data_IF_293218711272
#
_entry.id   IF_293218711272
#
_cell.length_a   1.000
_cell.length_b   1.000
_cell.length_c   1.000
_cell.angle_alpha   90.00
_cell.angle_beta   90.00
_cell.angle_gamma   90.00
#
_symmetry.space_group_name_H-M   'P 1'
#
loop_
_entity.id
_entity.type
_entity.pdbx_description
1 polymer ?
#
# COMPACT_ATOMS: atom_id res chain seq x y z
N UNK A 1 -24.39 -45.81 39.09
CA UNK A 1 -23.70 -44.86 39.83
C UNK A 1 -23.07 -44.77 41.04
N UNK A 2 -21.91 -43.98 40.67
CA UNK A 2 -20.09 -44.64 41.45
C UNK A 2 -20.63 -44.06 43.17
N UNK A 3 -20.18 -45.14 43.08
CA UNK A 3 -20.18 -45.26 44.49
C UNK A 3 -19.42 -44.62 45.37
N UNK A 4 -18.61 -43.22 45.18
CA UNK A 4 -17.97 -42.45 45.84
C UNK A 4 -18.57 -41.01 45.33
N UNK A 5 -19.56 -40.74 44.80
CA UNK A 5 -20.46 -39.60 44.59
C UNK A 5 -21.73 -40.20 45.75
N UNK A 6 -21.90 -40.89 46.09
CA UNK A 6 -23.16 -41.56 46.90
C UNK A 6 -22.47 -41.24 48.56
N UNK A 7 -21.04 -41.58 48.77
CA UNK A 7 -20.42 -41.17 49.63
C UNK A 7 -20.17 -39.96 50.00
N UNK A 8 -19.83 -39.16 48.72
CA UNK A 8 -19.59 -37.24 49.31
C UNK A 8 -20.68 -37.16 49.09
N UNK A 9 -21.56 -37.47 48.76
CA UNK A 9 -23.14 -36.43 48.61
C UNK A 9 -23.47 -36.87 50.49
N UNK A 10 -23.71 -37.78 50.74
CA UNK A 10 -24.17 -38.05 51.97
C UNK A 10 -23.53 -37.63 53.29
N UNK A 11 -22.20 -37.26 53.19
CA UNK A 11 -21.12 -36.39 53.86
C UNK A 11 -21.38 -34.94 54.40
N UNK A 12 -21.89 -35.09 53.07
CA UNK A 12 -21.70 -33.44 52.48
C UNK A 12 -23.77 -32.79 53.47
N UNK A 13 -24.64 -33.95 53.29
CA UNK A 13 -25.81 -33.99 53.78
C UNK A 13 -26.18 -33.71 55.08
N UNK A 14 -24.58 -34.66 55.60
CA UNK A 14 -24.68 -34.86 57.44
C UNK A 14 -23.96 -33.55 58.05
N UNK A 15 -22.99 -32.72 57.32
CA UNK A 15 -22.44 -31.50 57.79
C UNK A 15 -23.31 -30.68 56.98
N UNK A 16 -24.54 -30.82 56.60
CA UNK A 16 -25.28 -29.38 56.62
C UNK A 16 -26.32 -29.39 57.53
N UNK A 17 -26.36 -30.63 58.17
CA UNK A 17 -27.73 -30.93 59.47
C UNK A 17 -27.33 -30.28 60.21
N UNK A 18 -26.25 -30.24 60.21
CA UNK A 18 -25.30 -30.32 61.96
C UNK A 18 -25.27 -28.17 62.16
N UNK A 19 -25.87 -28.24 63.40
CA UNK A 19 -25.94 -26.50 64.09
C UNK A 19 -25.09 -26.01 63.93
N UNK A 20 -23.95 -25.90 63.84
CA UNK A 20 -22.63 -25.35 63.76
C UNK A 20 -21.93 -25.53 62.18
N UNK A 21 -22.30 -24.49 61.30
CA UNK A 21 -22.14 -24.26 60.27
C UNK A 21 -20.65 -24.20 60.38
N UNK A 22 -19.84 -24.71 60.21
CA UNK A 22 -18.21 -24.90 60.31
C UNK A 22 -17.91 -24.11 59.20
N UNK A 23 -17.50 -22.74 59.76
CA UNK A 23 -16.80 -21.79 58.23
C UNK A 23 -16.06 -22.50 57.40
N UNK A 24 -14.89 -23.52 57.63
CA UNK A 24 -14.53 -24.22 56.30
C UNK A 24 -15.44 -25.33 55.55
N UNK A 25 -16.65 -25.44 55.93
CA UNK A 25 -17.84 -26.07 55.49
C UNK A 25 -18.50 -25.16 54.26
N UNK A 26 -18.49 -24.02 54.83
CA UNK A 26 -19.74 -22.96 54.05
C UNK A 26 -18.34 -22.49 52.96
N UNK A 27 -17.12 -21.94 52.80
CA UNK A 27 -15.81 -21.40 52.16
C UNK A 27 -15.89 -22.79 50.98
N UNK A 28 -15.85 -24.02 51.64
CA UNK A 28 -15.80 -25.50 50.59
C UNK A 28 -17.06 -25.44 49.53
N UNK A 29 -18.21 -25.23 50.04
CA UNK A 29 -19.56 -25.12 49.57
C UNK A 29 -19.45 -23.99 48.07
N UNK A 30 -19.03 -22.88 48.89
CA UNK A 30 -18.93 -21.47 48.43
C UNK A 30 -17.79 -21.57 46.98
N UNK A 31 -16.79 -22.12 47.25
CA UNK A 31 -15.75 -22.04 46.45
C UNK A 31 -16.17 -23.34 44.97
N UNK A 32 -16.66 -23.79 45.45
CA UNK A 32 -17.73 -25.28 44.50
C UNK A 32 -18.38 -24.81 43.74
N UNK A 33 -19.09 -23.48 44.31
CA UNK A 33 -20.18 -23.08 43.36
C UNK A 33 -19.79 -22.18 42.50
N UNK A 34 -19.05 -21.36 42.97
CA UNK A 34 -18.09 -20.40 42.06
C UNK A 34 -17.53 -20.88 41.19
N UNK A 35 -16.77 -22.20 41.25
CA UNK A 35 -15.94 -23.11 40.19
C UNK A 35 -17.18 -23.34 39.19
N UNK A 36 -18.03 -24.14 39.56
CA UNK A 36 -18.75 -24.78 38.51
C UNK A 36 -19.80 -23.38 37.98
N UNK A 37 -20.27 -22.28 38.44
CA UNK A 37 -20.39 -21.18 37.73
C UNK A 37 -19.24 -20.52 36.74
N UNK A 38 -18.64 -20.49 36.77
CA UNK A 38 -17.23 -19.94 36.06
C UNK A 38 -17.54 -21.13 34.33
N UNK A 39 -17.12 -22.44 34.83
CA UNK A 39 -17.42 -23.55 33.87
C UNK A 39 -18.70 -23.26 33.48
N UNK A 40 -19.90 -22.89 33.66
CA UNK A 40 -21.39 -23.40 33.60
C UNK A 40 -21.15 -21.97 32.09
N UNK A 41 -20.78 -20.79 32.80
CA UNK A 41 -20.48 -19.44 32.08
C UNK A 41 -19.78 -19.54 30.63
N UNK A 42 -18.53 -20.77 30.33
CA UNK A 42 -17.89 -20.92 29.52
C UNK A 42 -18.22 -21.61 28.59
N UNK A 43 -18.92 -22.57 29.22
CA UNK A 43 -20.03 -23.68 28.41
C UNK A 43 -21.14 -23.27 27.44
N UNK A 44 -21.87 -22.14 28.28
CA UNK A 44 -23.22 -21.44 27.62
C UNK A 44 -22.52 -20.54 26.66
N UNK A 45 -21.14 -20.10 26.54
CA UNK A 45 -20.37 -18.99 25.61
C UNK A 45 -19.63 -20.16 24.46
N UNK A 46 -19.63 -21.06 24.22
CA UNK A 46 -18.72 -22.03 23.59
C UNK A 46 -17.90 -21.81 23.86
N UNK A 47 -16.54 -20.98 24.58
CA UNK A 47 -15.42 -20.63 24.82
C UNK A 47 -15.06 -21.60 25.49
N UNK A 48 -13.27 -21.34 25.61
CA UNK A 48 -12.87 -22.54 26.12
C UNK A 48 -12.11 -21.96 27.99
N UNK A 49 -12.93 -22.29 28.73
CA UNK A 49 -12.42 -22.16 30.31
C UNK A 49 -10.94 -21.63 30.41
N UNK A 50 -10.17 -22.02 29.98
CA UNK A 50 -8.63 -22.27 29.66
C UNK A 50 -7.88 -20.78 28.98
N UNK A 51 -8.86 -20.35 28.33
CA UNK A 51 -8.84 -19.01 27.25
C UNK A 51 -8.64 -17.53 28.29
N UNK A 52 -8.78 -17.33 29.12
CA UNK A 52 -8.08 -16.46 30.73
C UNK A 52 -6.83 -16.29 30.79
N UNK A 53 -6.08 -18.00 31.45
CA UNK A 53 -4.78 -18.39 31.57
C UNK A 53 -4.24 -17.82 30.40
N UNK A 54 -4.38 -17.87 29.04
CA UNK A 54 -3.26 -17.62 28.04
C UNK A 54 -3.27 -16.35 28.13
N UNK A 55 -1.99 -15.87 28.29
CA UNK A 55 -1.85 -14.10 28.19
C UNK A 55 -2.09 -13.43 27.00
N UNK A 56 -2.62 -12.34 26.95
CA UNK A 56 -3.66 -11.58 26.03
C UNK A 56 -2.77 -11.73 24.31
N UNK A 57 -1.47 -11.90 24.79
CA UNK A 57 -0.51 -11.83 23.14
C UNK A 57 -0.88 -12.98 22.14
N UNK A 58 -1.58 -14.00 22.43
CA UNK A 58 -1.70 -15.23 21.87
C UNK A 58 -3.41 -15.08 21.14
N UNK A 59 -4.31 -13.90 21.96
CA UNK A 59 -5.22 -14.28 20.96
C UNK A 59 -5.06 -13.15 19.75
N UNK A 60 -4.14 -12.75 19.80
CA UNK A 60 -3.72 -12.02 18.56
C UNK A 60 -3.08 -12.43 17.61
N UNK A 61 -2.82 -13.93 17.86
CA UNK A 61 -2.08 -15.21 16.88
C UNK A 61 -3.48 -16.29 16.35
N UNK A 62 -4.13 -16.23 16.90
CA UNK A 62 -5.84 -17.00 16.48
C UNK A 62 -6.89 -16.05 15.33
N UNK A 63 -6.52 -15.02 15.48
CA UNK A 63 -6.84 -14.01 14.20
C UNK A 63 -5.71 -14.05 13.29
N UNK A 64 -5.86 -14.96 12.49
CA UNK A 64 -5.01 -14.91 11.11
C UNK A 64 -4.98 -13.56 11.00
N UNK A 65 -3.48 -12.62 11.36
CA UNK A 65 -3.18 -11.37 10.44
C UNK A 65 -3.12 -11.79 8.74
N UNK A 66 -4.62 -11.65 8.55
CA UNK A 66 -4.83 -11.97 6.82
C UNK A 66 -4.67 -10.61 6.69
N UNK A 67 -3.36 -10.50 6.21
CA UNK A 67 -3.16 -9.57 5.47
C UNK A 67 -4.24 -9.42 4.31
N UNK A 68 -4.55 -7.78 4.74
CA UNK A 68 -6.05 -7.42 3.74
C UNK A 68 -5.68 -7.00 2.41
N UNK A 69 -4.37 -7.21 2.24
CA UNK A 69 -3.52 -6.14 0.84
C UNK A 69 -3.52 -7.64 0.11
N UNK A 70 -4.29 -7.17 -0.96
CA UNK A 70 -4.59 -8.69 -2.40
C UNK A 70 -3.47 -7.92 -3.42
N UNK A 71 -2.65 -8.88 -4.14
CA UNK A 71 -2.04 -8.69 -5.00
C UNK A 71 -2.45 -8.06 -6.07
N UNK A 72 -1.99 -6.84 -6.22
CA UNK A 72 -2.29 -5.87 -7.50
C UNK A 72 -0.91 -5.72 -8.67
N UNK A 73 -1.42 -5.52 -9.90
CA UNK A 73 -0.02 -5.58 -10.35
C UNK A 73 0.36 -4.08 -10.83
N UNK A 74 1.27 -3.39 -10.73
CA UNK A 74 1.87 -2.16 -10.77
C UNK A 74 3.22 -2.08 -11.27
N UNK A 75 3.03 -1.11 -12.79
CA UNK A 75 3.99 -0.72 -13.08
C UNK A 75 4.85 0.37 -12.54
N UNK A 76 6.47 0.17 -12.41
CA UNK A 76 7.50 1.02 -12.24
C UNK A 76 8.09 1.30 -13.45
N UNK A 77 8.99 2.04 -13.47
CA UNK A 77 9.88 2.51 -14.30
C UNK A 77 11.64 2.78 -13.72
N UNK A 78 12.23 2.93 -14.87
CA UNK A 78 13.91 3.35 -14.88
C UNK A 78 14.09 5.10 -14.77
N UNK A 79 12.80 5.54 -14.98
CA UNK A 79 12.69 7.08 -15.68
C UNK A 79 13.41 7.42 -16.92
N UNK A 80 13.16 6.62 -17.73
CA UNK A 80 13.89 6.61 -18.92
C UNK A 80 12.95 5.83 -20.14
N UNK A 81 11.41 6.64 -19.76
CA UNK A 81 10.39 6.22 -20.55
C UNK A 81 9.62 4.59 -20.52
N UNK A 82 10.31 3.61 -19.82
CA UNK A 82 10.46 2.12 -20.25
C UNK A 82 9.38 2.14 -18.77
N UNK A 83 8.64 1.18 -18.44
CA UNK A 83 7.79 0.81 -17.57
C UNK A 83 7.79 -0.85 -17.59
N UNK A 84 7.88 -1.01 -16.35
CA UNK A 84 8.47 -2.42 -15.79
C UNK A 84 6.94 -3.15 -14.96
N UNK A 85 6.63 -4.38 -15.27
CA UNK A 85 5.44 -4.75 -14.69
C UNK A 85 6.24 -5.46 -13.03
N UNK A 86 5.14 -4.91 -12.16
CA UNK A 86 5.36 -5.66 -10.33
C UNK A 86 4.35 -5.90 -9.60
N UNK A 87 4.28 -7.07 -9.04
CA UNK A 87 3.17 -7.57 -8.59
C UNK A 87 3.55 -6.91 -6.97
N UNK A 88 2.54 -6.32 -6.72
CA UNK A 88 2.69 -5.87 -5.04
C UNK A 88 1.36 -6.23 -4.12
N UNK A 89 1.21 -6.32 -3.04
CA UNK A 89 0.16 -6.22 -2.13
C UNK A 89 0.03 -5.38 -1.72
N UNK A 90 -1.42 -4.59 -2.26
CA UNK A 90 -2.15 -3.23 -2.08
C UNK A 90 -3.28 -3.36 -0.99
N UNK A 91 -3.21 -2.32 -0.28
CA UNK A 91 -4.73 -2.86 0.21
C UNK A 91 -5.89 -1.92 -0.54
N UNK A 92 -6.38 -2.80 -0.96
CA UNK A 92 -7.95 -2.85 -1.69
C UNK A 92 -9.50 -2.80 -1.09
N UNK A 93 -10.39 -1.33 -1.17
CA UNK A 93 -11.10 -1.77 -0.81
C UNK A 93 -12.56 -2.69 -0.94
N UNK A 94 -12.54 -2.40 -2.34
CA UNK A 94 -13.71 -2.58 -3.12
C UNK A 94 -15.00 -1.69 -4.01
N UNK A 95 -14.18 -0.15 -3.42
CA UNK A 95 -14.47 0.87 -3.75
C UNK A 95 -13.50 1.58 -4.95
N UNK A 96 -13.85 1.42 -6.10
CA UNK A 96 -13.59 1.77 -7.24
C UNK A 96 -12.64 3.48 -7.25
N UNK A 97 -12.85 4.08 -6.63
CA UNK A 97 -12.54 5.50 -6.35
C UNK A 97 -11.27 5.33 -5.63
N UNK A 98 -11.28 4.77 -4.35
CA UNK A 98 -10.92 4.39 -2.89
C UNK A 98 -9.43 3.75 -4.06
N UNK A 99 -9.86 2.63 -4.65
CA UNK A 99 -9.28 1.94 -4.89
C UNK A 99 -8.06 2.45 -6.40
N UNK A 100 -8.73 2.95 -6.89
CA UNK A 100 -7.99 3.64 -8.09
C UNK A 100 -7.05 4.65 -7.66
N UNK A 101 -7.26 5.53 -6.65
CA UNK A 101 -6.86 6.94 -6.11
C UNK A 101 -5.43 5.80 -5.08
N UNK A 102 -5.64 4.55 -4.64
CA UNK A 102 -4.65 4.03 -3.26
C UNK A 102 -3.22 3.00 -4.96
N UNK A 103 -3.75 2.57 -6.35
CA UNK A 103 -3.18 2.24 -7.14
C UNK A 103 -2.14 2.84 -7.83
N UNK A 104 -2.98 4.49 -8.06
CA UNK A 104 -1.77 5.47 -8.69
C UNK A 104 -0.78 6.09 -7.44
N UNK A 105 -1.14 5.82 -6.03
CA UNK A 105 -0.30 6.25 -5.41
C UNK A 105 1.06 5.17 -5.39
N UNK A 106 0.39 4.23 -5.27
CA UNK A 106 1.43 2.79 -5.73
C UNK A 106 2.26 3.02 -6.66
N UNK A 107 1.92 3.76 -7.70
CA UNK A 107 2.84 3.47 -9.03
C UNK A 107 4.29 4.82 -8.49
N UNK A 108 3.86 5.71 -7.29
CA UNK A 108 4.88 6.66 -7.14
C UNK A 108 5.65 6.12 -5.78
N UNK A 109 4.85 4.57 -5.22
CA UNK A 109 5.77 3.74 -3.83
C UNK A 109 7.15 3.95 -4.58
N UNK A 110 8.22 3.67 -3.37
CA UNK A 110 9.79 3.61 -4.25
C UNK A 110 9.39 2.19 -4.50
N UNK A 111 10.52 1.80 -5.16
CA UNK A 111 11.00 0.38 -5.62
C UNK A 111 11.33 -0.50 -4.23
N UNK A 112 10.95 -1.37 -3.81
CA UNK A 112 11.05 -2.53 -2.62
C UNK A 112 12.45 -2.93 -3.40
N UNK A 113 13.33 -3.19 -1.73
CA UNK A 113 14.28 -4.11 -2.63
C UNK A 113 14.58 -5.78 -3.34
N UNK A 114 13.20 -6.00 -3.25
CA UNK A 114 13.00 -7.43 -3.59
C UNK A 114 12.54 -7.14 -5.14
N UNK A 115 12.02 -6.60 -5.17
CA UNK A 115 11.73 -6.43 -6.69
C UNK A 115 13.04 -5.88 -7.19
N UNK A 116 14.23 -4.98 -7.09
CA UNK A 116 15.59 -5.20 -8.32
C UNK A 116 15.99 -6.61 -7.91
N UNK A 117 16.12 -7.18 -6.81
CA UNK A 117 16.77 -9.07 -7.18
C UNK A 117 15.94 -9.56 -8.03
N UNK A 118 14.54 -9.25 -7.97
CA UNK A 118 14.32 -10.34 -8.86
C UNK A 118 14.36 -9.75 -10.94
N UNK A 119 14.85 -8.58 -11.00
CA UNK A 119 15.10 -8.43 -12.51
C UNK A 119 16.74 -8.48 -12.34
N UNK A 120 17.55 -8.64 -11.54
CA UNK A 120 18.77 -8.65 -11.57
C UNK A 120 19.03 -10.24 -11.46
N UNK A 121 17.95 -10.85 -11.29
CA UNK A 121 17.70 -12.51 -11.45
C UNK A 121 17.27 -12.90 -13.22
N UNK A 122 16.04 -11.77 -13.84
CA UNK A 122 16.04 -12.19 -15.06
C UNK A 122 17.15 -11.77 -15.83
N UNK A 123 18.54 -10.93 -15.24
CA UNK A 123 19.61 -10.42 -16.35
C UNK A 123 19.70 -9.26 -16.73
N UNK A 124 18.46 -8.61 -15.96
CA UNK A 124 18.02 -7.14 -16.34
C UNK A 124 18.72 -6.19 -15.18
N UNK A 125 19.62 -5.67 -15.37
CA UNK A 125 19.98 -4.56 -14.53
C UNK A 125 19.10 -3.14 -14.57
N UNK A 126 17.91 -3.38 -14.11
CA UNK A 126 17.37 -1.98 -14.12
C UNK A 126 17.43 -0.92 -13.00
N UNK A 127 17.68 0.10 -13.08
CA UNK A 127 17.87 0.96 -12.12
C UNK A 127 16.20 1.77 -11.92
N UNK A 128 15.86 1.22 -10.79
CA UNK A 128 14.63 1.53 -11.00
C UNK A 128 14.33 3.15 -9.92
N UNK A 129 13.34 3.91 -10.63
CA UNK A 129 13.38 5.67 -9.72
C UNK A 129 12.46 5.05 -9.29
N UNK A 130 12.33 6.46 -7.99
CA UNK A 130 11.22 6.69 -7.51
C UNK A 130 10.01 7.94 -8.69
N UNK A 131 8.91 7.39 -8.95
CA UNK A 131 8.16 8.04 -9.45
C UNK A 131 7.37 9.46 -9.10
N UNK A 132 6.84 10.85 -9.57
CA UNK A 132 5.86 11.78 -8.93
C UNK A 132 5.22 10.85 -8.40
N UNK A 133 4.62 11.84 -7.62
CA UNK A 133 3.36 10.95 -7.00
C UNK A 133 1.80 12.35 -7.50
N UNK A 134 1.19 11.71 -9.04
CA UNK A 134 0.20 12.16 -9.24
C UNK A 134 -1.54 12.60 -8.48
N UNK A 135 -0.96 11.43 -7.54
CA UNK A 135 -2.31 11.11 -6.71
C UNK A 135 -2.67 12.15 -5.70
N UNK A 136 -1.74 13.82 -5.64
CA UNK A 136 -2.21 15.13 -5.19
C UNK A 136 -2.71 15.72 -6.28
N UNK A 137 -2.40 15.52 -7.79
CA UNK A 137 -2.58 16.58 -8.90
C UNK A 137 -4.13 15.79 -9.17
N UNK A 138 -4.78 15.30 -8.71
CA UNK A 138 -5.86 14.37 -9.22
C UNK A 138 -7.73 15.28 -8.36
N UNK A 139 -7.92 15.85 -9.36
CA UNK A 139 -9.04 16.87 -8.59
C UNK A 139 -10.23 16.05 -8.87
N UNK A 140 -10.83 15.26 -9.96
CA UNK A 140 -11.64 14.51 -10.27
C UNK A 140 -11.65 13.38 -10.79
N UNK A 141 -12.22 11.97 -10.77
CA UNK A 141 -12.71 10.86 -11.29
C UNK A 141 -13.64 10.58 -11.42
N UNK A 142 -13.82 10.57 -13.16
CA UNK A 142 -15.38 10.13 -13.62
C UNK A 142 -15.08 8.92 -14.38
N UNK A 143 -16.01 7.72 -14.04
CA UNK A 143 -16.11 6.86 -14.76
C UNK A 143 -17.66 6.33 -15.19
N UNK A 144 -17.85 5.88 -16.69
CA UNK A 144 -18.86 5.94 -17.00
C UNK A 144 -19.08 4.68 -17.75
N UNK A 145 -20.42 4.05 -17.56
CA UNK A 145 -21.30 3.01 -17.91
C UNK A 145 -20.49 2.17 -19.47
N UNK A 146 -20.25 3.18 -20.25
CA UNK A 146 -19.55 2.78 -21.34
C UNK A 146 -18.03 2.19 -21.04
N UNK A 147 -17.28 2.37 -20.04
CA UNK A 147 -15.92 1.86 -19.80
C UNK A 147 -14.90 2.65 -19.96
N UNK A 148 -15.52 4.23 -20.06
CA UNK A 148 -14.74 5.53 -19.99
C UNK A 148 -14.15 5.64 -18.69
N UNK A 149 -13.00 6.12 -18.48
CA UNK A 149 -12.31 6.85 -16.90
C UNK A 149 -11.85 7.87 -17.71
N UNK A 150 -12.65 9.06 -17.13
CA UNK A 150 -11.92 10.35 -17.06
C UNK A 150 -11.33 10.99 -16.20
N UNK A 151 -9.67 11.36 -16.11
CA UNK A 151 -9.04 11.74 -14.63
C UNK A 151 -8.47 12.90 -14.99
N UNK A 152 -9.17 14.11 -14.39
CA UNK A 152 -8.95 15.74 -14.18
C UNK A 152 -7.81 14.78 -13.49
N UNK A 153 -6.74 16.26 -13.49
CA UNK A 153 -5.52 16.57 -13.02
C UNK A 153 -5.19 18.09 -12.62
N UNK A 154 -4.85 18.42 -11.67
CA UNK A 154 -4.61 20.32 -12.12
C UNK A 154 -3.08 20.68 -12.15
N UNK A 155 -3.25 21.23 -13.40
CA UNK A 155 -1.63 21.85 -13.95
C UNK A 155 -0.47 21.86 -12.91
N UNK A 156 -1.06 23.23 -11.44
CA UNK A 156 -0.22 23.43 -10.59
C UNK A 156 0.39 22.26 -9.81
N UNK A 157 -0.32 21.22 -9.46
CA UNK A 157 0.41 20.60 -8.44
C UNK A 157 0.99 19.16 -9.05
N UNK A 158 1.00 19.39 -10.77
CA UNK A 158 1.96 18.27 -11.30
C UNK A 158 3.16 19.35 -11.43
N UNK A 159 3.19 20.51 -11.79
CA UNK A 159 4.31 21.30 -11.82
C UNK A 159 5.21 21.22 -10.36
N UNK A 160 4.46 21.19 -9.18
CA UNK A 160 5.06 21.34 -8.01
C UNK A 160 5.50 19.81 -7.24
N UNK A 161 4.67 18.62 -7.76
CA UNK A 161 5.50 17.45 -7.84
C UNK A 161 6.84 16.91 -8.45
N UNK A 162 6.58 17.91 -9.93
CA UNK A 162 8.19 17.41 -10.42
C UNK A 162 9.17 18.25 -10.14
N UNK A 163 9.00 19.90 -9.36
CA UNK A 163 9.64 20.38 -8.76
C UNK A 163 10.58 19.75 -7.58
N UNK A 164 9.69 19.23 -7.19
CA UNK A 164 10.47 18.65 -5.98
C UNK A 164 11.34 17.10 -6.60
N UNK A 165 11.49 16.85 -7.76
CA UNK A 165 12.35 15.71 -8.14
C UNK A 165 13.70 16.11 -8.00
N UNK A 166 14.44 15.30 -7.45
CA UNK A 166 16.33 15.39 -7.54
C UNK A 166 16.33 14.54 -8.80
N UNK A 167 16.65 15.43 -9.46
CA UNK A 167 17.74 14.82 -10.73
C UNK A 167 19.12 15.17 -10.67
N UNK A 168 19.88 14.21 -10.73
CA UNK A 168 21.58 13.85 -11.09
C UNK A 168 21.32 14.35 -12.38
N UNK A 169 22.19 15.30 -13.12
CA UNK A 169 22.61 15.43 -14.02
C UNK A 169 24.47 14.58 -13.78
N UNK A 170 24.77 13.54 -14.87
CA UNK A 170 25.80 12.99 -14.54
C UNK A 170 26.77 13.42 -15.89
N UNK A 171 27.43 14.18 -15.45
CA UNK A 171 27.97 14.61 -16.27
C UNK A 171 29.07 13.24 -16.66
N UNK A 172 28.99 12.45 -17.45
CA UNK A 172 29.93 11.63 -17.91
C UNK A 172 31.15 12.02 -17.96
N UNK A 173 32.56 11.24 -17.66
CA UNK A 173 33.84 10.78 -17.88
C UNK A 173 34.46 11.84 -19.02
N UNK A 174 34.06 12.45 -20.04
CA UNK A 174 34.66 12.84 -21.12
C UNK A 174 34.95 14.28 -21.32
N UNK A 175 34.83 14.92 -20.39
CA UNK A 175 34.95 16.42 -20.72
C UNK A 175 36.25 16.89 -19.56
N UNK A 176 36.62 15.90 -18.37
CA UNK A 176 38.08 16.32 -17.74
C UNK A 176 38.91 16.14 -18.49
N UNK A 177 39.34 16.34 -19.48
CA UNK A 177 40.31 16.11 -20.25
C UNK A 177 40.92 17.77 -20.96
N UNK A 178 40.48 18.49 -21.35
CA UNK A 178 40.40 19.87 -22.30
C UNK A 178 40.02 21.26 -22.22
N UNK A 179 39.73 21.35 -20.82
CA UNK A 179 39.08 22.57 -20.45
C UNK A 179 39.83 23.10 -18.60
N UNK A 180 41.22 23.26 -18.74
CA UNK A 180 41.59 24.17 -17.72
C UNK A 180 42.60 25.45 -18.60
N UNK A 181 41.90 26.04 -19.04
CA UNK A 181 42.35 27.64 -19.64
C UNK A 181 41.14 28.23 -19.42
N UNK A 182 40.90 29.25 -18.22
CA UNK A 182 39.94 29.96 -18.19
C UNK A 182 38.50 30.23 -18.78
N UNK A 183 37.32 29.43 -17.74
CA UNK A 183 36.35 30.16 -17.54
C UNK A 183 36.38 31.36 -17.61
N UNK A 184 35.71 31.90 -18.35
CA UNK A 184 34.82 33.62 -18.30
C UNK A 184 33.92 33.23 -17.64
N UNK A 185 33.12 34.32 -17.11
CA UNK A 185 31.63 33.84 -15.97
C UNK A 185 30.66 33.94 -17.20
N UNK A 186 30.91 34.18 -18.85
CA UNK A 186 30.16 33.93 -19.81
C UNK A 186 30.24 32.33 -19.76
N UNK A 187 31.07 31.36 -19.75
CA UNK A 187 31.16 30.03 -19.84
C UNK A 187 30.47 29.49 -19.38
N UNK A 188 30.47 30.04 -18.04
CA UNK A 188 29.78 29.82 -16.49
C UNK A 188 28.35 29.52 -17.20
N UNK A 189 27.86 30.89 -17.02
CA UNK A 189 26.55 31.21 -17.04
C UNK A 189 25.67 30.37 -18.05
N UNK A 190 26.62 30.26 -19.35
CA UNK A 190 26.17 29.26 -20.72
C UNK A 190 25.82 27.71 -19.89
N UNK A 191 27.00 27.42 -19.00
CA UNK A 191 26.92 25.79 -18.96
C UNK A 191 25.39 25.49 -17.88
N UNK A 192 25.18 26.72 -17.19
CA UNK A 192 24.18 26.39 -16.00
C UNK A 192 22.82 26.28 -16.87
N UNK A 193 22.58 26.86 -18.15
CA UNK A 193 21.29 27.00 -18.30
C UNK A 193 21.22 25.83 -19.47
N UNK A 194 22.36 25.42 -20.06
CA UNK A 194 22.52 23.85 -20.42
C UNK A 194 22.28 23.12 -19.27
N UNK A 195 22.47 23.09 -18.33
CA UNK A 195 22.04 21.74 -17.02
C UNK A 195 20.66 22.30 -16.79
N UNK A 196 20.07 23.14 -16.63
CA UNK A 196 18.51 23.88 -16.17
C UNK A 196 17.40 22.90 -17.61
N UNK A 197 17.97 22.81 -18.99
CA UNK A 197 17.84 22.58 -19.89
C UNK A 197 17.09 20.62 -19.64
N UNK A 198 18.82 20.62 -19.53
CA UNK A 198 18.62 18.63 -19.41
C UNK A 198 17.84 18.58 -17.91
N UNK A 199 17.90 19.11 -17.18
CA UNK A 199 17.08 19.04 -15.63
C UNK A 199 15.76 18.83 -16.25
N UNK A 200 15.20 19.85 -16.98
CA UNK A 200 13.72 19.82 -17.40
C UNK A 200 13.60 18.62 -18.17
N UNK A 201 14.17 18.52 -19.44
CA UNK A 201 14.19 17.21 -20.27
C UNK A 201 13.73 16.14 -19.08
N UNK A 202 14.63 16.11 -18.65
CA UNK A 202 14.66 14.77 -17.68
C UNK A 202 13.43 14.15 -16.91
N UNK A 203 13.34 15.78 -16.47
CA UNK A 203 11.65 15.69 -15.55
C UNK A 203 10.60 15.54 -16.62
N UNK A 204 10.56 15.43 -17.56
CA UNK A 204 9.34 15.45 -18.19
C UNK A 204 9.43 14.09 -18.98
N UNK A 205 10.36 13.50 -18.93
CA UNK A 205 10.84 12.06 -19.06
C UNK A 205 10.25 11.02 -18.31
N UNK A 206 10.69 11.70 -17.38
CA UNK A 206 10.08 10.90 -15.57
C UNK A 206 8.45 11.24 -15.65
N UNK A 207 8.16 12.42 -15.91
CA UNK A 207 6.66 12.50 -16.05
C UNK A 207 5.94 11.70 -16.97
N UNK A 208 6.64 11.54 -18.40
CA UNK A 208 6.01 10.72 -19.53
C UNK A 208 5.78 9.17 -18.61
N UNK A 209 6.98 8.97 -18.03
CA UNK A 209 7.13 6.98 -17.63
C UNK A 209 5.92 7.03 -16.41
N UNK A 210 5.73 8.13 -15.87
CA UNK A 210 4.81 8.42 -14.84
C UNK A 210 3.16 7.98 -15.28
N UNK A 211 2.52 8.81 -16.42
CA UNK A 211 1.56 8.44 -16.95
C UNK A 211 1.25 7.17 -17.39
N UNK A 212 2.72 6.82 -18.13
CA UNK A 212 2.57 5.59 -19.06
C UNK A 212 2.30 4.44 -17.99
N UNK A 213 3.19 4.85 -16.86
CA UNK A 213 2.43 3.33 -15.56
C UNK A 213 1.46 3.43 -15.08
N UNK A 214 0.49 4.68 -14.77
CA UNK A 214 -0.54 4.20 -13.98
C UNK A 214 -1.43 4.29 -15.36
N UNK A 215 -1.26 4.99 -16.73
CA UNK A 215 -2.35 3.87 -17.73
C UNK A 215 -2.22 2.28 -17.47
N UNK A 216 -0.91 1.98 -17.48
CA UNK A 216 -1.02 0.63 -17.52
C UNK A 216 -1.53 -0.46 -16.66
N UNK A 217 -1.13 0.54 -15.05
CA UNK A 217 -1.94 0.13 -13.77
C UNK A 217 -3.12 0.14 -13.74
N UNK A 218 -3.52 0.98 -14.42
CA UNK A 218 -5.09 0.99 -14.46
C UNK A 218 -5.80 0.10 -15.28
N UNK A 219 -5.19 -0.22 -16.47
CA UNK A 219 -6.05 -1.29 -17.43
C UNK A 219 -5.30 -2.50 -16.87
N UNK A 220 -4.61 -2.83 -16.78
CA UNK A 220 -4.36 -4.19 -15.99
C UNK A 220 -5.04 -5.12 -14.42
N UNK A 221 -5.41 -4.20 -13.55
CA UNK A 221 -5.99 -4.19 -12.25
C UNK A 221 -7.61 -3.76 -12.38
N UNK A 222 -8.45 -3.39 -13.37
CA UNK A 222 -9.58 -2.66 -13.87
C UNK A 222 -10.17 -3.15 -15.16
N UNK A 223 -10.66 -4.43 -15.34
CA UNK A 223 -11.21 -5.03 -16.36
C UNK A 223 -12.23 -4.02 -17.48
N UNK A 224 -12.99 -3.85 -16.44
CA UNK A 224 -14.26 -2.52 -16.88
C UNK A 224 -13.50 -1.41 -17.43
N UNK A 225 -12.67 -1.12 -17.52
CA UNK A 225 -12.26 0.23 -18.31
C UNK A 225 -11.87 -0.11 -19.41
N UNK A 226 -12.43 0.70 -20.63
CA UNK A 226 -11.73 0.19 -21.67
C UNK A 226 -10.67 1.29 -22.27
N UNK A 227 -11.42 2.84 -22.14
CA UNK A 227 -10.42 3.76 -22.07
C UNK A 227 -10.25 4.49 -20.97
N UNK A 228 -9.14 5.43 -21.38
CA UNK A 228 -8.38 6.70 -20.20
C UNK A 228 -8.59 7.60 -20.78
N UNK A 229 -9.34 9.11 -20.45
CA UNK A 229 -8.87 10.32 -20.94
C UNK A 229 -8.62 11.21 -19.86
N UNK A 230 -6.88 11.64 -19.68
CA UNK A 230 -6.52 12.90 -18.98
C UNK A 230 -6.79 14.11 -19.25
N UNK A 231 -7.56 15.18 -18.63
CA UNK A 231 -7.58 16.19 -18.63
C UNK A 231 -6.69 17.03 -17.69
N UNK A 232 -6.59 18.02 -17.77
CA UNK A 232 -5.88 19.13 -17.07
C UNK A 232 -6.48 20.56 -16.85
N UNK A 233 -7.36 20.55 -16.05
CA UNK A 233 -7.60 21.76 -15.03
C UNK A 233 -9.13 21.78 -15.53
N UNK A 234 -9.82 20.49 -16.01
CA UNK A 234 -11.08 20.55 -16.81
C UNK A 234 -11.07 20.52 -18.72
N UNK A 235 -9.99 20.32 -18.55
CA UNK A 235 -9.48 21.01 -20.67
C UNK A 235 -8.75 19.61 -21.16
N UNK A 236 -9.36 19.30 -22.28
CA UNK A 236 -8.24 17.92 -22.84
C UNK A 236 -7.07 18.86 -23.86
N UNK A 237 -6.29 19.13 -23.21
CA UNK A 237 -4.85 19.89 -23.72
C UNK A 237 -3.39 18.83 -23.03
N UNK A 238 -2.89 19.00 -23.94
CA UNK A 238 -1.27 17.93 -23.46
C UNK A 238 -0.59 19.69 -22.45
N UNK A 239 0.79 18.73 -21.47
CA UNK A 239 1.27 18.93 -20.69
C UNK A 239 2.60 19.91 -21.70
N UNK A 240 2.83 21.46 -21.68
CA UNK A 240 4.08 21.77 -22.27
C UNK A 240 5.52 20.90 -22.04
N UNK A 241 5.63 20.15 -23.08
CA UNK A 241 7.60 19.55 -23.77
C UNK A 241 7.08 18.21 -22.87
N UNK A 242 5.87 17.29 -22.73
CA UNK A 242 5.45 15.90 -22.10
C UNK A 242 5.41 15.67 -24.07
N UNK A 243 6.12 14.54 -23.89
CA UNK A 243 5.88 13.47 -24.76
C UNK A 243 4.67 12.66 -24.75
N UNK A 244 4.23 12.48 -23.89
CA UNK A 244 3.14 11.97 -23.47
C UNK A 244 1.83 12.21 -24.14
N UNK A 245 1.68 11.80 -24.78
CA UNK A 245 -0.07 12.80 -25.50
C UNK A 245 -0.85 12.23 -24.45
N UNK A 246 -1.47 13.63 -23.58
CA UNK A 246 -2.45 13.33 -22.77
C UNK A 246 -3.83 14.21 -23.34
N UNK A 247 -4.03 14.72 -24.44
CA UNK A 247 -5.08 14.51 -25.34
C UNK A 247 -5.85 14.15 -26.09
N UNK A 248 -4.87 12.82 -26.29
CA UNK A 248 -5.35 11.64 -26.92
C UNK A 248 -6.11 10.25 -25.73
N UNK A 249 -7.42 10.20 -26.01
CA UNK A 249 -8.10 9.02 -25.28
C UNK A 249 -7.14 7.87 -25.78
N UNK A 250 -6.77 7.26 -24.68
CA UNK A 250 -6.03 5.96 -24.39
C UNK A 250 -6.78 4.95 -24.30
N UNK A 251 -6.77 4.08 -25.20
CA UNK A 251 -7.69 2.49 -25.18
C UNK A 251 -7.00 1.09 -24.94
N UNK A 252 -7.57 0.48 -24.41
CA UNK A 252 -6.69 -0.52 -23.73
C UNK A 252 -6.57 -1.37 -24.97
N UNK A 253 -5.53 -2.19 -25.27
CA UNK A 253 -4.81 -2.71 -26.36
C UNK A 253 -4.96 -4.42 -26.06
#
# INVERSE_FOLDING_TARGET
>A
MNKKISVLYNKLYSEAKSEKIDKKFFMKVFTTCLTAIFFLGFALTNRNPFSLLVPFSFYELDLPLSDKRVPAKVYLSDGRMNVYPSDRKVLLTGEFRKDLHTLITQVSAPPFYEIEENFTKKGLKVNLKKLPNLHFALITIWFNESGRLILDLRESSIQTEISILKVRVDRGTYELKEEVESESLSSIQQKEDEDKILVHQRRMEILHSTFLAIEKTIFDNFPEIKSIEFRLDGETKDYPDLNYKLSEVKNRI
#
